data_IF_243132573748
#
_entry.id   IF_243132573748
#
_cell.length_a   1.000
_cell.length_b   1.000
_cell.length_c   1.000
_cell.angle_alpha   90.00
_cell.angle_beta   90.00
_cell.angle_gamma   90.00
#
_symmetry.space_group_name_H-M   'P 1'
#
loop_
_entity.id
_entity.type
_entity.pdbx_description
1 polymer ?
#
# COMPACT_ATOMS: atom_id res chain seq x y z
N UNK A 1 -17.97 -5.16 6.32
CA UNK A 1 -16.29 -4.49 7.16
C UNK A 1 -16.88 -3.63 7.63
N UNK A 2 -18.04 -3.11 9.09
CA UNK A 2 -18.80 -2.91 9.47
C UNK A 2 -18.44 -1.83 11.19
N UNK A 3 -16.84 -2.45 10.91
CA UNK A 3 -16.21 -1.38 11.99
C UNK A 3 -14.20 -1.61 11.42
N UNK A 4 -14.22 -1.34 10.67
CA UNK A 4 -13.04 -1.22 10.05
C UNK A 4 -12.87 0.45 9.29
N UNK A 5 -12.04 0.85 9.51
CA UNK A 5 -11.42 2.34 9.04
C UNK A 5 -10.44 1.87 7.66
N UNK A 6 -10.84 2.50 6.72
CA UNK A 6 -9.52 2.68 5.33
C UNK A 6 -9.05 3.71 5.22
N UNK A 7 -7.63 3.87 4.98
CA UNK A 7 -6.70 4.47 4.89
C UNK A 7 -5.98 4.06 3.46
N UNK A 8 -6.70 5.12 2.49
CA UNK A 8 -5.60 4.79 1.27
C UNK A 8 -4.78 5.81 0.61
N UNK A 9 -4.00 5.57 0.15
CA UNK A 9 -2.78 6.24 -0.40
C UNK A 9 -2.52 5.91 -1.80
N UNK A 10 -2.72 6.75 -2.68
CA UNK A 10 -2.39 6.51 -4.29
C UNK A 10 -2.94 7.81 -4.75
N UNK A 11 -1.94 8.00 -6.31
CA UNK A 11 -1.85 8.88 -6.98
C UNK A 11 -3.31 9.48 -7.86
N UNK A 12 -4.23 8.77 -7.35
CA UNK A 12 -5.62 8.42 -8.20
C UNK A 12 -7.02 8.14 -7.52
N UNK A 13 -7.88 8.49 -6.94
CA UNK A 13 -8.94 8.32 -6.67
C UNK A 13 -9.58 7.13 -7.10
N UNK A 14 -9.87 6.09 -6.65
CA UNK A 14 -10.82 4.98 -7.01
C UNK A 14 -12.72 5.34 -7.06
N UNK A 15 -12.67 6.03 -7.64
CA UNK A 15 -14.63 6.36 -7.68
C UNK A 15 -15.19 4.82 -6.77
N UNK A 16 -14.72 3.93 -7.73
CA UNK A 16 -15.84 2.20 -7.22
C UNK A 16 -15.28 1.92 -5.77
N UNK A 17 -14.31 2.22 -5.55
CA UNK A 17 -13.63 1.88 -3.84
C UNK A 17 -14.37 2.72 -3.05
N UNK A 18 -14.24 4.07 -3.57
CA UNK A 18 -14.86 5.01 -2.17
C UNK A 18 -16.79 4.96 -2.70
N UNK A 19 -17.35 4.64 -3.53
CA UNK A 19 -18.75 4.38 -3.32
C UNK A 19 -19.45 3.15 -2.85
N UNK A 20 -18.16 1.90 -2.77
CA UNK A 20 -18.51 0.75 -2.24
C UNK A 20 -18.16 1.14 -0.40
N UNK A 21 -16.96 1.91 -0.11
CA UNK A 21 -17.05 2.25 1.53
C UNK A 21 -18.31 2.72 1.85
N UNK A 22 -18.86 3.46 1.03
CA UNK A 22 -20.15 4.47 1.41
C UNK A 22 -21.49 2.89 1.65
N UNK A 23 -21.54 2.55 0.79
CA UNK A 23 -22.39 1.27 0.74
C UNK A 23 -22.71 0.63 1.72
N UNK A 24 -20.87 0.32 1.92
CA UNK A 24 -20.57 -0.72 2.88
C UNK A 24 -20.43 0.23 4.55
N UNK A 25 -20.98 0.96 4.54
CA UNK A 25 -20.77 2.38 6.01
C UNK A 25 -19.51 1.89 6.16
N UNK A 26 -18.28 1.53 5.62
CA UNK A 26 -16.96 1.88 5.99
C UNK A 26 -16.32 3.02 5.79
N UNK A 27 -16.01 4.06 7.31
CA UNK A 27 -15.20 5.50 6.73
C UNK A 27 -13.72 4.72 6.19
N UNK A 28 -13.81 5.80 5.21
CA UNK A 28 -12.56 6.20 4.64
C UNK A 28 -12.06 7.35 4.33
N UNK A 29 -10.44 7.16 4.62
CA UNK A 29 -9.62 8.82 4.24
C UNK A 29 -9.07 8.08 2.93
N UNK A 30 -8.60 9.34 2.36
CA UNK A 30 -8.02 9.37 1.02
C UNK A 30 -6.51 10.16 0.99
N UNK A 31 -5.63 9.72 0.73
CA UNK A 31 -4.17 10.72 0.73
C UNK A 31 -3.58 10.65 -0.55
N UNK A 32 -3.46 11.44 -1.46
CA UNK A 32 -2.79 11.26 -2.80
C UNK A 32 -1.57 11.35 -2.57
N UNK A 33 -0.81 10.64 -3.28
CA UNK A 33 0.31 10.81 -2.97
C UNK A 33 1.08 9.83 -4.17
N UNK A 34 2.28 10.26 -4.66
CA UNK A 34 3.39 9.70 -5.58
C UNK A 34 4.20 9.09 -5.09
N UNK A 35 4.33 7.74 -4.48
CA UNK A 35 4.95 6.84 -3.97
C UNK A 35 6.67 7.31 -4.78
N UNK A 36 6.94 7.74 -5.91
CA UNK A 36 7.95 8.34 -6.22
C UNK A 36 8.57 9.73 -5.82
N UNK A 37 8.38 9.95 -4.46
CA UNK A 37 8.18 10.52 -3.84
C UNK A 37 8.64 10.68 -2.64
N UNK A 38 10.24 9.78 -2.49
CA UNK A 38 10.55 8.92 -1.55
C UNK A 38 10.41 9.69 -0.22
N UNK A 39 10.96 11.11 -0.10
CA UNK A 39 11.39 11.92 0.61
C UNK A 39 10.47 12.13 1.61
N UNK A 40 9.05 12.42 1.72
CA UNK A 40 7.60 12.72 2.12
C UNK A 40 7.00 11.68 2.32
N UNK A 41 7.16 10.28 2.34
CA UNK A 41 6.36 8.92 2.49
C UNK A 41 6.30 8.88 3.88
N UNK A 42 7.30 9.40 4.99
CA UNK A 42 7.20 9.13 6.31
C UNK A 42 6.88 10.34 6.98
N UNK A 43 6.46 11.47 6.36
CA UNK A 43 5.65 12.80 7.07
C UNK A 43 3.96 12.38 7.00
N UNK A 44 4.19 11.46 5.16
CA UNK A 44 2.56 11.25 4.96
C UNK A 44 2.04 10.04 5.95
N UNK A 45 3.07 9.27 6.53
CA UNK A 45 2.26 8.06 7.15
C UNK A 45 2.11 8.84 8.50
N UNK A 46 2.70 9.69 9.21
CA UNK A 46 2.50 10.12 10.24
C UNK A 46 1.55 10.97 10.50
N UNK A 47 1.21 11.57 8.97
CA UNK A 47 -0.18 11.96 8.97
C UNK A 47 -1.69 11.35 8.65
N UNK A 48 -1.05 10.36 8.55
CA UNK A 48 -1.77 8.81 8.35
C UNK A 48 -2.60 8.84 9.87
N UNK A 49 -1.50 8.20 10.35
CA UNK A 49 -1.99 8.11 12.08
C UNK A 49 -2.30 8.92 13.30
N UNK A 50 -2.32 10.24 12.84
CA UNK A 50 -2.62 10.94 13.63
C UNK A 50 -3.76 11.47 13.59
N UNK A 51 -4.86 10.68 12.53
CA UNK A 51 -5.92 10.41 12.31
C UNK A 51 -6.81 8.81 13.50
N UNK A 52 -5.87 7.76 13.53
CA UNK A 52 -6.45 6.93 14.04
C UNK A 52 -6.22 6.71 15.86
N UNK A 53 -7.26 6.29 15.87
CA UNK A 53 -7.52 6.47 17.47
C UNK A 53 -7.02 5.01 18.18
N UNK A 54 -5.92 5.57 18.35
CA UNK A 54 -4.68 4.61 18.59
C UNK A 54 -4.87 3.63 19.48
N UNK A 55 -5.73 4.17 20.80
CA UNK A 55 -6.01 3.89 21.89
C UNK A 55 -7.32 3.02 21.65
N UNK A 56 -7.99 2.87 20.79
CA UNK A 56 -9.13 2.06 20.41
C UNK A 56 -8.96 0.99 19.46
N UNK A 57 -7.97 0.98 19.11
CA UNK A 57 -7.43 -0.16 17.88
C UNK A 57 -7.41 -1.53 18.28
N UNK A 58 -8.07 -2.31 17.61
CA UNK A 58 -7.51 -3.44 18.00
C UNK A 58 -6.79 -3.70 16.55
N UNK A 59 -6.90 -3.64 15.67
CA UNK A 59 -6.21 -3.84 14.76
C UNK A 59 -5.65 -2.84 13.77
N UNK A 60 -4.25 -3.03 13.48
CA UNK A 60 -3.75 -1.76 12.42
C UNK A 60 -2.98 -2.65 11.82
N UNK A 61 -3.45 -2.95 10.15
CA UNK A 61 -3.09 -3.83 9.49
C UNK A 61 -2.07 -2.51 8.09
N UNK A 62 -1.25 -2.94 7.81
CA UNK A 62 -0.42 -1.88 6.79
C UNK A 62 -0.49 -2.86 5.15
N UNK A 63 -1.18 -2.94 4.40
CA UNK A 63 -1.12 -3.43 2.95
C UNK A 63 -0.23 -2.69 2.03
N UNK A 64 1.66 -3.04 1.60
CA UNK A 64 2.21 -2.78 0.80
C UNK A 64 1.35 -3.46 -0.24
N UNK A 65 0.58 -2.74 -1.44
CA UNK A 65 0.00 -3.03 -2.56
C UNK A 65 0.42 -2.16 -3.65
N UNK A 66 1.06 -0.79 -3.26
CA UNK A 66 1.16 0.29 -4.30
C UNK A 66 2.25 -0.77 -4.95
N UNK A 67 2.29 -0.91 -5.80
CA UNK A 67 3.83 -1.56 -7.10
C UNK A 67 3.68 -0.88 -8.47
N UNK A 68 4.46 -1.08 -9.02
CA UNK A 68 4.90 -0.30 -10.70
C UNK A 68 5.80 -1.74 -11.18
N UNK A 69 4.68 -2.12 -12.14
CA UNK A 69 5.01 -3.21 -13.59
C UNK A 69 6.23 -2.65 -14.24
N UNK A 70 5.96 -1.68 -14.59
CA UNK A 70 7.00 -0.94 -15.75
C UNK A 70 8.24 -0.97 -15.17
N UNK A 71 8.72 -0.64 -16.04
CA UNK A 71 9.06 -1.00 -17.61
C UNK A 71 9.51 -2.34 -17.36
N UNK A 72 8.07 -3.12 -18.45
CA UNK A 72 8.26 -4.26 -18.67
C UNK A 72 9.21 -4.63 -20.34
N UNK A 73 10.66 -4.57 -20.14
CA UNK A 73 11.27 -4.55 -20.97
C UNK A 73 13.00 -4.99 -20.37
N UNK A 74 13.69 -5.75 -21.34
CA UNK A 74 15.32 -5.85 -20.88
C UNK A 74 15.65 -4.79 -20.16
N UNK A 75 16.57 -4.92 -19.23
CA UNK A 75 17.29 -4.26 -18.36
C UNK A 75 18.15 -2.77 -19.21
N UNK A 76 18.71 -3.33 -19.79
CA UNK A 76 19.68 -2.36 -21.00
C UNK A 76 18.98 -1.37 -21.86
N UNK A 77 17.67 -1.75 -22.51
CA UNK A 77 16.92 -0.66 -22.62
C UNK A 77 16.08 0.13 -21.78
N UNK A 78 16.24 -0.13 -20.68
CA UNK A 78 15.19 0.77 -19.62
C UNK A 78 16.45 1.86 -19.28
N UNK A 79 15.67 3.19 -19.17
CA UNK A 79 16.44 4.44 -19.03
C UNK A 79 16.25 4.62 -17.09
N UNK A 80 17.07 5.08 -16.73
CA UNK A 80 18.05 5.55 -15.31
C UNK A 80 16.79 5.62 -14.39
N UNK A 81 15.82 6.69 -15.20
CA UNK A 81 14.44 7.28 -14.43
C UNK A 81 13.62 6.15 -14.37
N UNK A 82 13.41 5.07 -15.10
CA UNK A 82 12.47 4.05 -15.63
C UNK A 82 13.09 3.21 -14.13
N UNK A 83 14.01 2.82 -14.24
CA UNK A 83 14.63 2.15 -12.82
C UNK A 83 14.68 2.49 -12.20
N UNK A 84 15.24 3.87 -11.62
CA UNK A 84 14.98 4.59 -10.12
C UNK A 84 13.29 4.23 -9.92
N UNK A 85 12.24 4.96 -10.93
CA UNK A 85 11.26 4.97 -10.54
C UNK A 85 10.48 3.55 -10.40
N UNK A 86 10.86 2.48 -10.56
CA UNK A 86 10.07 0.95 -10.57
C UNK A 86 11.00 0.91 -8.80
N UNK A 87 12.20 1.32 -8.53
CA UNK A 87 12.91 0.80 -7.02
C UNK A 87 12.40 1.97 -6.09
N UNK A 88 12.24 3.01 -6.59
CA UNK A 88 11.38 4.00 -5.75
C UNK A 88 9.69 3.24 -5.13
N UNK A 89 9.28 2.83 -6.38
CA UNK A 89 7.91 2.60 -5.56
C UNK A 89 7.74 1.27 -5.70
N UNK A 90 8.62 0.24 -5.65
CA UNK A 90 8.07 -1.07 -5.49
C UNK A 90 9.47 -1.47 -4.22
N UNK A 91 10.24 -0.86 -3.83
CA UNK A 91 11.34 -0.86 -2.58
C UNK A 91 11.18 -0.07 -1.77
N UNK A 92 12.00 0.81 -2.29
CA UNK A 92 11.63 2.02 -1.18
C UNK A 92 10.49 2.61 -0.58
N UNK A 93 9.46 3.27 -1.04
CA UNK A 93 8.38 2.84 -0.91
C UNK A 93 7.90 2.31 0.23
N UNK A 94 7.44 0.86 -0.09
CA UNK A 94 7.44 0.20 1.02
C UNK A 94 8.08 -0.08 2.37
N UNK A 95 9.68 0.07 1.72
CA UNK A 95 10.87 0.10 3.08
C UNK A 95 10.54 1.42 4.23
N UNK A 96 10.22 2.83 3.40
CA UNK A 96 9.71 4.05 4.22
C UNK A 96 8.55 3.99 5.13
N UNK A 97 7.56 3.35 4.19
CA UNK A 97 5.73 3.10 4.74
C UNK A 97 6.14 2.18 6.15
N UNK A 98 6.62 0.69 5.75
CA UNK A 98 7.34 -0.19 6.95
C UNK A 98 7.73 0.69 8.30
N UNK A 99 8.58 0.87 7.82
CA UNK A 99 9.40 1.62 8.99
C UNK A 99 9.22 2.76 10.04
N UNK A 100 8.14 3.79 8.86
CA UNK A 100 7.10 4.93 9.63
C UNK A 100 5.88 4.25 10.30
N UNK A 101 5.46 2.97 9.59
CA UNK A 101 4.16 2.10 10.38
C UNK A 101 4.59 1.53 11.70
N UNK A 102 6.40 0.71 11.89
CA UNK A 102 7.06 0.50 13.00
C UNK A 102 7.05 1.37 14.25
N UNK A 103 7.66 2.56 13.69
CA UNK A 103 7.89 3.74 14.70
C UNK A 103 6.36 3.99 15.43
N UNK A 104 5.20 3.73 14.50
CA UNK A 104 4.18 4.72 14.94
C UNK A 104 3.23 3.85 15.95
N UNK A 105 3.51 2.58 15.62
CA UNK A 105 2.67 1.03 16.56
C UNK A 105 3.81 0.74 17.74
N UNK A 106 4.87 0.98 17.92
CA UNK A 106 5.77 0.10 18.79
C UNK A 106 5.33 -0.04 20.12
N UNK A 107 4.69 1.22 20.41
CA UNK A 107 3.99 0.84 21.99
C UNK A 107 2.45 0.73 21.94
N UNK A 108 1.68 0.43 20.13
CA UNK A 108 0.22 0.23 20.09
C UNK A 108 0.36 -1.16 20.79
N UNK A 109 -0.42 -1.56 21.78
CA UNK A 109 -0.77 -2.82 22.52
C UNK A 109 -1.78 -3.34 21.73
N UNK A 110 -2.02 -3.65 20.39
CA UNK A 110 -3.30 -4.62 19.33
C UNK A 110 -2.52 -5.58 18.44
N UNK A 111 -2.97 -6.14 17.35
CA UNK A 111 -2.87 -6.97 16.80
C UNK A 111 -2.34 -6.26 15.27
N UNK A 112 -1.41 -6.82 14.89
CA UNK A 112 -0.04 -5.70 13.95
C UNK A 112 0.15 -6.65 12.79
N UNK A 113 0.11 -6.26 11.83
CA UNK A 113 -0.06 -6.99 10.64
C UNK A 113 0.74 -5.97 9.00
N UNK A 114 2.02 -6.47 8.91
CA UNK A 114 2.54 -6.20 7.49
C UNK A 114 2.22 -6.60 6.27
N UNK A 115 1.24 -6.69 4.96
CA UNK A 115 1.17 -8.14 4.36
C UNK A 115 1.79 -6.81 2.75
N UNK A 116 2.64 -7.80 2.84
CA UNK A 116 3.08 -7.15 0.84
C UNK A 116 2.78 -7.81 -0.06
N UNK A 117 1.69 -7.27 -1.21
CA UNK A 117 1.09 -7.49 -1.61
C UNK A 117 1.47 -6.98 -3.50
N UNK A 118 2.90 -8.07 -3.69
CA UNK A 118 2.96 -8.22 -5.63
C UNK A 118 1.99 -8.83 -5.98
N UNK A 119 2.20 -8.28 -7.06
CA UNK A 119 1.30 -8.90 -8.26
C UNK A 119 1.97 -9.55 -8.92
N UNK A 120 2.13 -10.51 -8.91
CA UNK A 120 2.84 -11.71 -9.64
C UNK A 120 2.23 -11.86 -11.23
N UNK A 121 3.29 -11.59 -12.05
CA UNK A 121 2.77 -11.35 -13.68
C UNK A 121 2.93 -13.42 -13.79
N UNK A 122 2.35 -14.05 -13.49
CA UNK A 122 2.55 -15.33 -14.05
C UNK A 122 2.29 -15.35 -15.74
N UNK A 123 2.92 -15.52 -16.27
CA UNK A 123 3.35 -16.05 -18.32
C UNK A 123 2.18 -15.89 -18.56
N UNK A 124 2.13 -14.91 -19.80
CA UNK A 124 1.19 -14.77 -20.48
C UNK A 124 0.57 -15.85 -21.60
N UNK A 125 0.92 -16.93 -21.12
CA UNK A 125 0.36 -18.16 -22.02
C UNK A 125 -0.32 -19.80 -20.90
N UNK A 126 -0.35 -19.33 -19.84
CA UNK A 126 -0.82 -20.32 -19.07
C UNK A 126 -1.87 -21.05 -18.53
N UNK A 127 -2.67 -21.84 -18.27
CA UNK A 127 -3.65 -21.49 -18.24
C UNK A 127 -4.71 -22.28 -16.39
N UNK A 128 -3.33 -22.35 -16.32
CA UNK A 128 -3.73 -23.47 -14.96
C UNK A 128 -3.26 -22.69 -13.16
N UNK A 129 -2.75 -21.35 -13.25
CA UNK A 129 -1.93 -21.06 -11.90
C UNK A 129 -3.33 -19.61 -11.48
N UNK A 130 -4.51 -20.18 -11.14
CA UNK A 130 -5.06 -19.41 -9.81
C UNK A 130 -5.73 -20.32 -8.98
N UNK A 131 -4.84 -21.10 -8.03
CA UNK A 131 -5.74 -21.42 -6.82
C UNK A 131 -4.69 -21.42 -5.72
N UNK A 132 -4.08 -20.75 -5.14
CA UNK A 132 -3.41 -21.08 -3.59
C UNK A 132 -3.16 -19.35 -2.55
N UNK A 133 -4.03 -19.84 -1.96
CA UNK A 133 -4.40 -19.12 -0.36
C UNK A 133 -4.69 -17.52 -0.14
N UNK A 134 -6.00 -17.03 0.21
CA UNK A 134 -6.52 -16.90 1.13
C UNK A 134 -7.62 -17.90 1.99
N UNK A 135 -7.13 -17.76 3.30
CA UNK A 135 -7.69 -17.88 4.63
C UNK A 135 -8.99 -16.81 4.68
#
# INVERSE_FOLDING_TARGET
MKYNHLFCIARIHNPQLIQRAKNENCPLDYFQYDLTKSSGIAELINGVFNKIDLDKAKKIYLFNNAGMVEPIKPVEKCTSDEIEKAIKVNLIGPMVITSAYLANTENVNCDKKIINIFKEQGNLRDPKFIAQKLI
#
